data_IF_624486386464
#
_entry.id   IF_624486386464
#
_cell.length_a   1.000
_cell.length_b   1.000
_cell.length_c   1.000
_cell.angle_alpha   90.00
_cell.angle_beta   90.00
_cell.angle_gamma   90.00
#
_symmetry.space_group_name_H-M   'P 1'
#
loop_
_entity.id
_entity.type
_entity.pdbx_description
1 polymer ?
#
# COMPACT_ATOMS: atom_id res chain seq x y z
N UNK A 1 -11.87 1.55 -7.86
CA UNK A 1 -12.67 2.72 -6.43
C UNK A 1 -11.45 3.61 -5.97
N UNK A 2 -10.91 4.50 -6.70
CA UNK A 2 -9.65 5.25 -5.94
C UNK A 2 -10.26 5.72 -4.41
N UNK A 3 -11.15 5.50 -4.01
CA UNK A 3 -11.34 5.82 -2.60
C UNK A 3 -10.21 4.71 -2.08
N UNK A 4 -10.75 3.63 -2.11
CA UNK A 4 -10.27 2.34 -1.57
C UNK A 4 -8.81 2.72 -1.71
N UNK A 5 -8.21 2.68 -3.02
CA UNK A 5 -6.52 3.22 -2.82
C UNK A 5 -6.15 4.22 -2.29
N UNK A 6 -6.98 5.43 -2.00
CA UNK A 6 -6.40 6.32 -1.28
C UNK A 6 -6.01 6.06 0.45
N UNK A 7 -7.25 5.62 0.88
CA UNK A 7 -7.49 4.77 1.90
C UNK A 7 -5.84 4.07 2.56
N UNK A 8 -5.72 3.25 1.86
CA UNK A 8 -4.45 2.16 1.20
C UNK A 8 -3.33 3.15 1.31
N UNK A 9 -3.53 3.70 0.85
CA UNK A 9 -2.08 4.40 0.74
C UNK A 9 -1.58 5.33 2.15
N UNK A 10 -2.67 6.12 2.65
CA UNK A 10 -2.21 6.69 3.95
C UNK A 10 -2.75 5.44 4.89
N UNK A 11 -3.09 4.68 5.52
CA UNK A 11 -2.39 3.59 5.83
C UNK A 11 -1.06 3.32 5.98
N UNK A 12 -0.81 3.03 4.98
CA UNK A 12 0.92 2.53 4.88
C UNK A 12 1.63 3.38 4.94
N UNK A 13 1.34 4.65 4.50
CA UNK A 13 1.87 6.15 4.99
C UNK A 13 2.33 6.21 6.24
N UNK A 14 1.34 6.37 7.01
CA UNK A 14 1.26 6.58 8.38
C UNK A 14 1.81 5.46 9.19
N UNK A 15 1.65 3.87 9.02
CA UNK A 15 2.32 2.98 9.09
C UNK A 15 4.03 3.12 8.81
N UNK A 16 4.52 3.50 8.15
CA UNK A 16 6.03 4.15 7.89
C UNK A 16 6.43 4.98 8.67
N UNK A 17 5.51 5.73 8.70
CA UNK A 17 6.18 6.69 9.83
C UNK A 17 6.23 6.51 11.34
N UNK A 18 5.30 5.56 11.84
CA UNK A 18 5.36 5.22 12.90
C UNK A 18 6.65 4.18 13.00
N UNK A 19 6.89 3.37 12.06
CA UNK A 19 8.21 2.23 11.66
C UNK A 19 9.25 3.36 11.64
N UNK A 20 9.40 4.59 11.70
CA UNK A 20 10.64 5.75 11.52
C UNK A 20 11.23 4.91 9.92
N UNK A 21 10.43 4.46 8.64
CA UNK A 21 11.17 4.45 7.47
C UNK A 21 11.47 6.08 7.37
N UNK A 22 12.30 5.48 6.23
CA UNK A 22 12.50 6.77 5.43
C UNK A 22 11.77 7.13 4.30
N UNK A 23 11.27 8.17 4.00
CA UNK A 23 10.22 9.05 2.99
C UNK A 23 10.77 7.70 1.47
N UNK A 24 11.41 7.93 1.06
CA UNK A 24 11.69 7.31 -0.12
C UNK A 24 11.31 6.31 0.20
N UNK A 25 11.11 5.21 0.92
CA UNK A 25 11.02 3.63 1.17
C UNK A 25 8.97 4.01 1.69
N UNK A 26 8.67 4.65 2.08
CA UNK A 26 7.74 4.57 2.70
C UNK A 26 6.91 5.11 1.63
N UNK A 27 7.47 6.25 0.34
CA UNK A 27 6.64 6.41 -0.24
C UNK A 27 6.31 5.07 -1.17
N UNK A 28 7.73 4.47 -1.60
CA UNK A 28 7.50 3.42 -2.60
C UNK A 28 6.44 1.94 -1.98
N UNK A 29 6.36 2.19 -0.79
CA UNK A 29 5.60 0.85 -0.07
C UNK A 29 3.83 1.08 -0.28
N UNK A 30 3.82 2.56 0.11
CA UNK A 30 2.45 2.99 -0.06
C UNK A 30 2.02 3.07 -1.47
N UNK A 31 2.71 3.19 -2.86
CA UNK A 31 2.67 3.43 -3.78
C UNK A 31 2.18 1.67 -4.44
N UNK A 32 3.05 1.04 -3.75
CA UNK A 32 2.43 -0.43 -4.12
C UNK A 32 1.28 -0.97 -3.54
N UNK A 33 1.41 -0.43 -2.13
CA UNK A 33 -0.19 -0.92 -1.48
C UNK A 33 -1.17 -0.57 -2.20
N UNK A 34 -1.19 0.74 -2.93
CA UNK A 34 -2.55 1.60 -3.39
C UNK A 34 -2.17 1.12 -4.75
N UNK A 35 -1.58 0.48 -5.75
CA UNK A 35 -1.49 -0.15 -6.71
C UNK A 35 -2.59 -1.69 -6.84
N UNK A 36 -1.92 -1.69 -6.03
CA UNK A 36 -2.42 -3.53 -5.57
C UNK A 36 -3.81 -3.37 -5.36
N UNK A 37 -4.05 -2.37 -4.41
CA UNK A 37 -5.45 -1.75 -3.94
C UNK A 37 -6.14 -1.66 -5.35
N UNK A 38 -6.02 -0.33 -6.13
CA UNK A 38 -6.65 -0.53 -7.62
C UNK A 38 -7.33 -2.52 -8.51
N UNK A 39 -5.60 -2.26 -8.16
CA UNK A 39 -6.06 -3.43 -9.18
C UNK A 39 -6.93 -4.92 -8.75
N UNK A 40 -7.13 -4.38 -7.31
CA UNK A 40 -8.20 -5.76 -6.79
C UNK A 40 -9.88 -5.15 -6.69
N UNK A 41 -10.43 -4.31 -7.73
CA UNK A 41 -11.10 -3.63 -7.49
C UNK A 41 -12.65 -4.86 -7.60
N UNK A 42 -13.07 -4.66 -6.40
CA UNK A 42 -14.56 -4.86 -6.25
C UNK A 42 -14.37 -6.92 -5.73
N UNK A 43 -12.89 -6.86 -5.80
CA UNK A 43 -12.52 -8.09 -4.87
C UNK A 43 -12.27 -7.77 -3.14
N UNK A 44 -12.76 -8.64 -2.39
CA UNK A 44 -12.47 -8.78 -0.99
C UNK A 44 -11.51 -9.93 -0.63
N UNK A 45 -10.52 -9.34 0.11
CA UNK A 45 -10.18 -7.62 0.69
C UNK A 45 -9.65 -6.87 -0.54
N UNK A 46 -9.81 -5.75 -0.66
CA UNK A 46 -9.12 -4.88 -1.25
C UNK A 46 -8.22 -4.88 -1.06
N UNK A 47 -7.67 -4.48 0.71
CA UNK A 47 -6.39 -3.78 0.81
C UNK A 47 -4.98 -4.48 0.89
N UNK A 48 -4.00 -4.72 0.49
CA UNK A 48 -3.27 -5.82 0.63
C UNK A 48 -2.51 -5.96 1.81
N UNK A 49 -1.80 -7.17 2.23
CA UNK A 49 -1.21 -7.28 3.53
C UNK A 49 0.45 -7.02 3.19
N UNK A 50 1.21 -7.05 4.33
CA UNK A 50 2.49 -6.20 4.05
C UNK A 50 3.13 -7.21 3.20
N UNK A 51 2.99 -8.86 3.32
CA UNK A 51 3.17 -9.45 2.39
C UNK A 51 3.19 -9.23 0.96
N UNK A 52 1.91 -9.06 1.04
CA UNK A 52 2.16 -9.07 -0.48
C UNK A 52 2.69 -7.68 -1.12
N UNK A 53 2.68 -6.76 -0.23
CA UNK A 53 3.26 -5.53 -0.88
C UNK A 53 4.51 -5.73 -1.21
N UNK A 54 5.32 -6.17 -0.18
CA UNK A 54 7.00 -6.77 0.11
C UNK A 54 6.77 -7.52 -1.43
N UNK A 55 6.38 -8.61 -1.65
CA UNK A 55 6.38 -9.27 -3.06
C UNK A 55 6.59 -8.54 -3.93
N UNK A 56 5.39 -7.57 -4.19
CA UNK A 56 5.03 -6.46 -5.07
C UNK A 56 6.17 -5.64 -5.58
N UNK A 57 6.78 -5.29 -4.50
CA UNK A 57 7.88 -4.51 -4.83
C UNK A 57 9.24 -5.00 -5.44
N UNK A 58 9.29 -6.21 -5.30
CA UNK A 58 10.66 -7.04 -5.55
C UNK A 58 10.05 -7.35 -6.54
N UNK A 59 9.30 -7.22 -7.40
CA UNK A 59 9.06 -7.98 -8.64
C UNK A 59 9.07 -7.08 -9.47
#
# INVERSE_FOLDING_TARGET
DTTAAGDTFTGYFIYGLICKSSIEENLKRSTAAAAIAVSRKGAAPSIPTMDEVENYMKG
#
